data_IF_308640953084
#
_entry.id   IF_308640953084
#
_cell.length_a   1.000
_cell.length_b   1.000
_cell.length_c   1.000
_cell.angle_alpha   90.00
_cell.angle_beta   90.00
_cell.angle_gamma   90.00
#
_symmetry.space_group_name_H-M   'P 1'
#
loop_
_entity.id
_entity.type
_entity.pdbx_description
1 polymer ?
#
# COMPACT_ATOMS: atom_id res chain seq x y z
N UNK A 1 1.89 -20.82 -24.32
CA UNK A 1 1.09 -19.61 -23.89
C UNK A 1 1.43 -19.43 -22.28
N UNK A 2 2.38 -17.82 -22.31
CA UNK A 2 2.54 -17.66 -21.47
C UNK A 2 2.75 -16.57 -21.39
N UNK A 3 1.91 -15.99 -21.05
CA UNK A 3 2.17 -14.49 -21.84
C UNK A 3 1.93 -13.54 -19.99
N UNK A 4 3.16 -13.04 -19.79
CA UNK A 4 2.83 -12.79 -18.15
C UNK A 4 2.87 -11.16 -18.37
N UNK A 5 1.84 -10.79 -18.86
CA UNK A 5 1.11 -9.49 -18.94
C UNK A 5 1.46 -8.29 -17.63
N UNK A 6 2.00 -7.15 -18.04
CA UNK A 6 2.66 -6.35 -16.60
C UNK A 6 1.39 -6.01 -15.93
N UNK A 7 1.33 -6.70 -14.56
CA UNK A 7 0.25 -6.72 -13.80
C UNK A 7 0.25 -5.45 -13.43
N UNK A 8 -1.47 -4.98 -14.11
CA UNK A 8 -2.36 -3.91 -13.45
C UNK A 8 -1.69 -2.99 -13.15
N UNK A 9 -2.22 -1.74 -14.57
CA UNK A 9 -1.47 -0.43 -14.47
C UNK A 9 -2.73 0.28 -14.88
N UNK A 10 -2.31 1.88 -14.15
CA UNK A 10 -3.59 2.61 -14.04
C UNK A 10 -3.34 3.81 -15.22
N UNK A 11 -4.44 4.10 -16.17
CA UNK A 11 -4.61 4.81 -17.06
C UNK A 11 -5.07 5.76 -16.82
N UNK A 12 -5.27 7.27 -17.31
CA UNK A 12 -5.81 8.27 -16.82
C UNK A 12 -7.21 7.64 -17.24
N UNK A 13 -8.61 8.35 -16.84
CA UNK A 13 -9.99 7.94 -17.40
C UNK A 13 -9.60 9.33 -18.30
N UNK A 14 -9.61 10.06 -18.76
CA UNK A 14 -9.44 11.50 -19.56
C UNK A 14 -7.99 11.25 -20.57
N UNK A 15 -8.48 10.81 -21.35
CA UNK A 15 -7.34 10.92 -22.47
C UNK A 15 -6.55 12.20 -22.90
N UNK A 16 -7.17 13.40 -22.41
CA UNK A 16 -6.53 14.26 -22.96
C UNK A 16 -5.37 15.11 -21.39
N UNK A 17 -5.83 14.27 -19.88
CA UNK A 17 -5.43 14.58 -19.04
C UNK A 17 -3.74 14.05 -18.79
N UNK A 18 -3.21 13.77 -19.99
CA UNK A 18 -2.26 12.87 -20.18
C UNK A 18 -0.89 13.62 -19.63
N UNK A 19 -0.89 14.76 -19.51
CA UNK A 19 0.36 15.68 -18.68
C UNK A 19 0.65 15.92 -17.53
N UNK A 20 -0.29 14.90 -16.58
CA UNK A 20 0.10 14.68 -15.14
C UNK A 20 0.40 13.32 -15.44
N UNK A 21 1.63 13.07 -13.80
CA UNK A 21 1.90 11.60 -13.41
C UNK A 21 0.99 11.22 -12.25
N UNK A 22 0.40 9.60 -12.79
CA UNK A 22 -0.37 9.40 -11.75
C UNK A 22 0.54 9.22 -10.00
N UNK A 23 1.43 8.80 -10.31
CA UNK A 23 2.27 8.76 -8.73
C UNK A 23 2.36 10.35 -7.97
N UNK A 24 2.39 11.11 -9.19
CA UNK A 24 2.57 12.88 -8.50
C UNK A 24 0.64 13.28 -8.39
N UNK A 25 0.24 12.52 -8.80
CA UNK A 25 -1.43 12.92 -8.65
C UNK A 25 -2.07 12.44 -7.35
N UNK A 26 -0.96 11.15 -7.28
CA UNK A 26 -1.45 10.48 -5.80
C UNK A 26 -0.61 11.31 -4.43
N UNK A 27 0.50 11.50 -4.94
CA UNK A 27 0.98 12.93 -3.99
C UNK A 27 0.80 13.97 -3.26
N UNK A 28 -0.30 14.47 -4.63
CA UNK A 28 -1.25 15.92 -3.93
C UNK A 28 -2.39 15.62 -3.27
N UNK A 29 -3.06 13.95 -3.76
CA UNK A 29 -3.83 13.78 -2.80
C UNK A 29 -3.96 13.41 -1.84
N UNK A 30 -3.16 12.75 -1.56
CA UNK A 30 -2.11 12.10 0.08
C UNK A 30 -1.98 13.47 0.68
N UNK A 31 -1.22 14.33 0.09
CA UNK A 31 -1.25 15.60 0.67
C UNK A 31 -2.39 16.78 1.57
N UNK A 32 -3.16 16.45 0.48
CA UNK A 32 -4.54 17.45 0.37
C UNK A 32 -5.46 16.45 1.48
N UNK A 33 -5.81 15.31 1.78
CA UNK A 33 -6.37 14.19 3.07
C UNK A 33 -5.33 14.27 3.73
N UNK A 34 -3.90 14.69 4.16
CA UNK A 34 -3.24 14.19 4.95
C UNK A 34 -4.19 14.06 6.57
N UNK A 35 -3.89 13.43 7.43
CA UNK A 35 -5.01 13.12 8.75
C UNK A 35 -4.58 14.36 9.54
N UNK A 36 -3.32 14.61 9.70
CA UNK A 36 -2.66 15.38 10.34
C UNK A 36 -2.07 14.97 11.79
N UNK A 37 -3.22 14.93 13.15
CA UNK A 37 -2.98 14.28 14.16
C UNK A 37 -3.78 13.08 14.45
N UNK A 38 -3.02 11.55 15.05
CA UNK A 38 -3.98 11.04 15.10
C UNK A 38 -3.68 10.44 16.85
N UNK A 39 -5.09 10.57 17.25
CA UNK A 39 -5.13 9.94 18.56
C UNK A 39 -5.27 8.12 19.29
N UNK A 40 -4.38 8.07 19.79
CA UNK A 40 -4.66 6.65 20.37
C UNK A 40 -5.83 6.68 21.62
N UNK A 41 -6.68 6.04 21.55
CA UNK A 41 -7.53 5.94 22.95
C UNK A 41 -7.36 4.57 23.37
N UNK A 42 -7.66 4.56 24.84
CA UNK A 42 -7.96 3.65 25.62
C UNK A 42 -9.06 3.60 26.54
N UNK A 43 -10.53 2.73 26.50
CA UNK A 43 -11.44 2.91 26.70
C UNK A 43 -12.28 4.36 26.42
N UNK A 44 -11.81 4.61 25.03
CA UNK A 44 -12.70 6.17 25.26
C UNK A 44 -11.84 7.40 25.69
N UNK A 45 -11.11 7.39 26.11
CA UNK A 45 -9.98 8.44 26.70
C UNK A 45 -8.30 8.68 25.51
N UNK A 46 -8.22 9.35 24.95
CA UNK A 46 -7.36 9.98 24.48
C UNK A 46 -6.15 9.31 25.30
N UNK A 47 -5.12 8.81 24.83
CA UNK A 47 -3.86 8.29 26.10
C UNK A 47 -2.62 8.69 25.66
N UNK A 48 -2.52 8.77 24.02
CA UNK A 48 -1.27 9.47 23.55
C UNK A 48 -1.61 10.10 22.05
N UNK A 49 -1.23 11.18 21.77
CA UNK A 49 -1.40 12.00 20.41
C UNK A 49 0.10 11.67 19.67
N UNK A 50 0.10 11.56 18.35
CA UNK A 50 1.34 11.39 17.42
C UNK A 50 0.61 12.36 15.88
N UNK A 51 1.56 12.57 15.19
CA UNK A 51 1.51 12.69 13.61
C UNK A 51 1.36 11.49 13.04
N UNK A 52 0.39 11.95 12.16
CA UNK A 52 0.15 10.20 11.06
C UNK A 52 1.57 10.77 10.19
N UNK A 53 1.79 9.40 10.06
CA UNK A 53 3.00 8.92 9.70
C UNK A 53 3.12 8.02 8.55
N UNK A 54 2.31 6.89 8.42
CA UNK A 54 1.91 6.18 7.78
C UNK A 54 0.75 5.59 7.04
N UNK A 55 0.28 4.82 6.08
CA UNK A 55 -0.56 4.48 5.26
C UNK A 55 -1.98 4.03 6.03
N UNK A 56 -1.28 3.21 6.85
CA UNK A 56 -2.40 3.02 8.19
C UNK A 56 -3.37 4.16 8.60
N UNK A 57 -2.98 5.34 8.53
CA UNK A 57 -3.25 6.14 9.50
C UNK A 57 -3.91 7.27 9.07
N UNK A 58 -4.61 6.68 7.44
CA UNK A 58 -5.31 7.31 6.76
C UNK A 58 -7.08 6.62 6.95
N UNK A 59 -6.38 5.04 7.48
CA UNK A 59 -7.80 4.43 7.65
C UNK A 59 -8.65 4.40 9.58
N UNK A 60 -8.02 6.09 9.93
CA UNK A 60 -8.56 5.94 11.00
C UNK A 60 -9.96 6.28 11.45
N UNK A 61 -10.53 5.44 11.95
CA UNK A 61 -12.19 5.61 12.28
C UNK A 61 -12.42 6.79 13.27
N UNK A 62 -11.76 7.16 14.02
CA UNK A 62 -11.91 8.38 14.97
C UNK A 62 -11.61 9.86 14.07
N UNK A 63 -11.46 9.54 12.45
CA UNK A 63 -10.99 10.65 11.49
C UNK A 63 -12.04 10.77 10.70
N UNK A 64 -13.81 10.80 10.73
CA UNK A 64 -14.22 10.63 9.62
C UNK A 64 -14.50 11.75 8.82
N UNK A 65 -14.93 11.90 8.22
CA UNK A 65 -15.82 12.67 7.04
C UNK A 65 -17.20 13.06 7.44
N UNK A 66 -18.37 14.03 7.13
CA UNK A 66 -19.47 13.85 7.25
C UNK A 66 -20.54 12.92 6.37
N UNK A 67 -19.61 11.84 5.83
CA UNK A 67 -20.58 10.87 5.65
C UNK A 67 -19.76 9.58 6.13
N UNK A 68 -19.26 9.61 7.18
CA UNK A 68 -18.54 8.68 7.95
C UNK A 68 -17.53 7.97 7.01
N UNK A 69 -16.57 8.61 6.03
CA UNK A 69 -15.85 8.24 5.53
C UNK A 69 -14.29 8.51 5.79
N UNK A 70 -13.34 7.48 6.26
CA UNK A 70 -11.99 7.37 6.47
C UNK A 70 -11.44 8.31 5.34
N UNK A 71 -10.22 8.84 5.69
CA UNK A 71 -9.10 9.85 4.88
C UNK A 71 -9.00 8.58 3.45
N UNK A 72 -8.44 7.57 4.08
CA UNK A 72 -8.43 6.54 3.16
C UNK A 72 -9.46 6.52 1.58
N UNK A 73 -10.37 6.57 2.30
CA UNK A 73 -11.78 6.22 1.34
C UNK A 73 -11.57 7.74 0.24
N UNK A 74 -11.65 8.49 0.92
CA UNK A 74 -11.29 9.91 -0.12
C UNK A 74 -10.53 9.87 -0.81
N UNK A 75 -9.13 9.41 -0.50
CA UNK A 75 -7.83 9.19 -1.17
C UNK A 75 -8.54 8.30 -2.68
N UNK A 76 -9.14 7.05 -1.84
CA UNK A 76 -9.57 6.11 -3.09
C UNK A 76 -10.76 6.41 -4.26
N UNK A 77 -11.34 7.00 -3.22
CA UNK A 77 -12.32 8.03 -4.42
C UNK A 77 -11.83 8.93 -5.49
N UNK A 78 -10.89 9.81 -5.07
CA UNK A 78 -10.84 10.87 -5.78
C UNK A 78 -9.36 10.03 -7.06
N UNK A 79 -8.51 9.36 -6.55
CA UNK A 79 -7.87 8.65 -6.90
C UNK A 79 -8.42 7.49 -8.26
N UNK A 80 -9.64 7.23 -8.48
CA UNK A 80 -10.67 6.17 -9.21
C UNK A 80 -11.72 7.25 -10.03
N UNK A 81 -11.94 8.98 -9.30
CA UNK A 81 -12.40 9.50 -10.61
C UNK A 81 -11.54 10.13 -11.46
N UNK A 82 -9.92 9.88 -10.92
CA UNK A 82 -8.85 10.28 -12.72
C UNK A 82 -8.43 8.89 -12.99
N UNK A 83 -8.56 8.19 -12.63
CA UNK A 83 -7.74 6.14 -12.97
C UNK A 83 -8.86 5.59 -13.31
N UNK A 84 -8.23 4.97 -14.33
CA UNK A 84 -9.56 3.90 -14.53
C UNK A 84 -8.09 2.73 -14.81
N UNK A 85 -8.31 1.05 -14.85
CA UNK A 85 -7.18 0.21 -15.07
C UNK A 85 -8.30 -0.64 -16.15
N UNK A 86 -7.19 -0.73 -16.92
CA UNK A 86 -7.68 -1.77 -18.58
C UNK A 86 -7.92 -3.58 -17.40
N UNK A 87 -9.30 -3.63 -17.77
CA UNK A 87 -9.72 -4.90 -17.46
C UNK A 87 -9.35 -6.36 -18.99
N UNK A 88 -8.84 -7.11 -19.01
CA UNK A 88 -8.96 -8.28 -19.83
C UNK A 88 -10.37 -8.61 -20.17
N UNK A 89 -10.23 -8.74 -21.76
CA UNK A 89 -11.48 -10.09 -21.81
C UNK A 89 -11.64 -11.33 -20.91
N UNK A 90 -12.75 -11.47 -20.75
CA UNK A 90 -12.83 -12.85 -19.68
C UNK A 90 -12.05 -12.95 -18.22
N UNK A 91 -11.75 -12.15 -17.99
CA UNK A 91 -11.25 -11.12 -16.15
C UNK A 91 -12.52 -11.13 -15.38
N UNK A 92 -12.56 -11.85 -14.48
CA UNK A 92 -13.22 -11.31 -13.38
C UNK A 92 -13.60 -10.01 -12.93
N UNK A 93 -14.63 -9.34 -12.85
CA UNK A 93 -14.24 -7.91 -12.64
C UNK A 93 -13.97 -7.37 -10.86
N UNK A 94 -14.73 -8.09 -10.41
CA UNK A 94 -14.38 -8.36 -8.88
C UNK A 94 -13.69 -8.60 -8.19
N UNK A 95 -12.67 -9.42 -8.91
CA UNK A 95 -11.29 -9.73 -8.45
C UNK A 95 -10.17 -8.65 -9.19
N UNK A 96 -10.63 -8.01 -10.54
CA UNK A 96 -9.56 -7.04 -10.45
C UNK A 96 -9.98 -5.90 -10.31
N UNK A 97 -11.05 -5.94 -9.35
CA UNK A 97 -11.07 -4.66 -8.47
C UNK A 97 -9.99 -4.84 -7.47
N UNK A 98 -10.46 -5.71 -6.82
CA UNK A 98 -9.68 -6.25 -5.24
C UNK A 98 -7.71 -6.62 -5.46
N UNK A 99 -7.29 -6.87 -6.78
CA UNK A 99 -5.63 -6.79 -6.87
C UNK A 99 -5.74 -5.32 -6.99
N UNK A 100 -6.18 -4.72 -7.83
CA UNK A 100 -6.14 -3.27 -8.30
C UNK A 100 -5.75 -2.38 -6.97
N UNK A 101 -6.64 -2.40 -6.11
CA UNK A 101 -7.21 -1.98 -5.16
C UNK A 101 -5.63 -2.26 -3.98
N UNK A 102 -5.40 -3.38 -3.88
CA UNK A 102 -4.01 -3.83 -3.24
C UNK A 102 -3.42 -3.18 -4.11
N UNK A 103 -2.39 -3.05 -5.03
CA UNK A 103 -1.74 -2.28 -5.99
C UNK A 103 -1.54 -0.68 -5.57
N UNK A 104 -2.94 -0.35 -5.43
CA UNK A 104 -2.86 1.45 -5.34
C UNK A 104 -2.24 1.56 -3.85
N UNK A 105 -3.12 0.46 -2.55
CA UNK A 105 -2.86 0.42 -1.14
C UNK A 105 -1.04 0.63 -0.99
N UNK A 106 -0.15 -0.25 -2.20
CA UNK A 106 1.63 -0.61 -1.62
C UNK A 106 1.91 0.77 -2.69
N UNK A 107 1.42 1.36 -3.51
CA UNK A 107 1.86 2.53 -3.80
C UNK A 107 1.74 4.09 -2.60
N UNK A 108 0.13 3.79 -2.16
CA UNK A 108 0.57 5.40 -1.04
C UNK A 108 0.75 5.06 -0.20
N UNK A 109 1.21 3.69 0.50
CA UNK A 109 2.19 2.68 1.71
C UNK A 109 3.45 3.41 1.47
N UNK A 110 3.74 3.21 -0.07
CA UNK A 110 5.44 3.90 -0.49
C UNK A 110 5.80 5.45 -0.47
N UNK A 111 4.27 6.02 -0.91
CA UNK A 111 4.76 7.57 -1.29
C UNK A 111 4.38 8.34 0.22
N UNK A 112 3.23 7.46 0.74
CA UNK A 112 3.46 8.39 1.98
C UNK A 112 5.03 8.50 3.12
N UNK A 113 5.73 7.62 2.76
CA UNK A 113 6.73 7.09 3.91
C UNK A 113 7.55 8.18 3.00
N UNK A 114 7.88 8.40 1.39
CA UNK A 114 8.40 9.55 0.64
C UNK A 114 8.48 10.60 1.12
N UNK A 115 7.04 11.18 1.07
CA UNK A 115 6.24 12.25 1.79
C UNK A 115 6.63 13.12 2.69
N UNK A 116 6.74 11.40 3.93
CA UNK A 116 6.93 12.21 5.21
C UNK A 116 8.57 12.58 5.44
N UNK A 117 9.07 11.83 4.55
CA UNK A 117 10.42 12.11 4.49
C UNK A 117 11.15 13.73 4.04
N UNK A 118 10.39 13.36 3.12
CA UNK A 118 10.46 15.14 2.12
C UNK A 118 9.88 16.30 2.93
N UNK A 119 8.92 16.19 3.67
CA UNK A 119 8.30 17.20 4.26
C UNK A 119 9.72 17.22 5.82
N UNK A 120 10.69 16.57 5.94
CA UNK A 120 11.59 17.05 6.99
C UNK A 120 12.83 18.11 6.41
N UNK A 121 12.90 17.08 4.91
CA UNK A 121 13.78 17.90 3.97
C UNK A 121 13.68 19.30 3.70
N UNK A 122 12.44 19.50 2.93
CA UNK A 122 12.04 20.54 2.71
C UNK A 122 11.62 21.51 4.30
N UNK A 123 11.29 21.35 5.60
CA UNK A 123 11.45 22.47 6.51
C UNK A 123 12.44 22.62 6.80
N UNK A 124 13.83 21.35 6.47
CA UNK A 124 15.28 22.37 6.79
C UNK A 124 15.73 23.01 5.46
N UNK A 125 15.14 23.13 4.55
CA UNK A 125 15.59 24.11 3.38
C UNK A 125 14.54 25.42 3.37
N UNK A 126 13.19 25.48 3.95
CA UNK A 126 12.83 26.92 4.49
C UNK A 126 13.37 27.54 5.21
N UNK A 127 13.80 26.74 5.98
CA UNK A 127 14.46 26.97 7.64
C UNK A 127 15.41 28.08 7.08
N UNK A 128 16.68 27.62 6.70
CA UNK A 128 18.08 27.74 6.10
C UNK A 128 17.84 28.65 4.60
N UNK A 129 16.84 28.81 3.72
CA UNK A 129 16.32 29.52 2.67
C UNK A 129 16.48 31.02 3.66
N UNK A 130 15.15 31.43 4.42
CA UNK A 130 14.70 32.42 5.47
C UNK A 130 16.33 33.29 5.74
N UNK A 131 17.08 32.36 5.97
CA UNK A 131 18.05 32.85 6.95
C UNK A 131 19.51 33.53 4.99
N UNK A 132 18.90 32.85 4.47
CA UNK A 132 19.73 33.03 2.94
C UNK A 132 20.38 32.22 2.51
N UNK A 133 20.35 31.11 3.19
CA UNK A 133 21.31 29.96 2.44
C UNK A 133 20.74 29.10 1.62
N UNK A 134 20.50 29.15 0.10
CA UNK A 134 19.74 27.76 -0.41
C UNK A 134 20.78 26.60 -0.46
N UNK A 135 19.54 25.42 0.24
CA UNK A 135 20.56 23.98 0.50
C UNK A 135 19.53 23.46 -0.75
N UNK A 136 20.17 22.08 -1.78
CA UNK A 136 19.54 20.99 -2.62
C UNK A 136 19.19 19.60 -1.44
N UNK A 137 18.53 18.92 -1.60
CA UNK A 137 18.58 17.69 -0.83
C UNK A 137 19.65 16.90 -0.21
N UNK A 138 21.03 17.17 -0.42
CA UNK A 138 22.06 16.34 -0.16
C UNK A 138 22.47 17.00 0.85
N UNK A 139 22.48 18.61 1.00
CA UNK A 139 23.00 19.22 1.95
C UNK A 139 21.43 18.99 3.49
N UNK A 140 20.35 19.38 2.56
CA UNK A 140 19.34 19.53 4.15
C UNK A 140 19.01 18.23 4.41
N UNK A 141 19.47 17.36 4.08
CA UNK A 141 18.81 15.67 4.41
C UNK A 141 20.42 15.62 5.64
N UNK A 142 21.55 15.91 5.37
CA UNK A 142 22.30 15.78 6.61
C UNK A 142 22.20 16.72 7.58
N UNK A 143 21.31 17.71 7.61
CA UNK A 143 21.84 18.94 8.65
C UNK A 143 20.37 18.00 9.50
N UNK A 144 20.67 18.61 10.78
CA UNK A 144 19.51 18.22 12.14
C UNK A 144 19.34 19.46 13.01
N UNK A 145 17.74 19.80 12.77
CA UNK A 145 17.41 21.09 13.30
C UNK A 145 17.18 21.13 14.40
N UNK A 146 17.08 22.29 15.63
CA UNK A 146 16.07 22.21 16.66
C UNK A 146 14.86 22.36 16.69
N UNK A 147 13.67 21.56 18.06
CA UNK A 147 12.32 22.45 17.79
C UNK A 147 11.81 23.45 17.19
N UNK A 148 12.32 24.54 17.78
CA UNK A 148 12.09 25.65 17.31
C UNK A 148 12.51 26.68 16.09
N UNK A 149 13.25 25.63 15.72
CA UNK A 149 14.18 25.88 13.89
C UNK A 149 12.61 25.13 13.20
N UNK A 150 12.97 23.54 13.25
CA UNK A 150 11.74 23.62 12.77
C UNK A 150 10.16 23.82 12.76
N UNK A 151 9.75 24.70 14.28
CA UNK A 151 8.50 25.26 13.78
C UNK A 151 8.64 26.26 12.84
N UNK A 152 9.48 27.21 12.64
CA UNK A 152 10.27 28.28 11.92
C UNK A 152 10.14 27.49 10.46
N UNK A 153 10.70 26.30 10.18
CA UNK A 153 10.82 25.87 8.47
C UNK A 153 9.51 25.17 8.40
N UNK A 154 7.94 25.73 8.80
CA UNK A 154 6.11 24.64 8.44
C UNK A 154 5.98 25.16 6.81
N UNK A 155 6.06 23.71 6.39
CA UNK A 155 6.08 23.51 4.91
C UNK A 155 4.06 24.03 5.22
N UNK A 156 3.81 24.75 3.85
CA UNK A 156 2.55 25.16 3.86
C UNK A 156 1.35 24.44 3.42
N UNK A 157 1.68 23.40 2.99
CA UNK A 157 0.65 21.80 2.96
C UNK A 157 0.09 21.31 4.19
N UNK A 158 1.30 21.57 4.83
CA UNK A 158 0.95 20.28 6.26
C UNK A 158 0.33 21.56 6.79
N UNK A 159 -1.05 20.19 7.77
CA UNK A 159 -1.91 21.08 8.65
C UNK A 159 -0.80 21.39 9.99
N UNK A 160 -1.60 23.13 10.04
CA UNK A 160 -0.77 24.06 11.08
C UNK A 160 -1.21 23.16 12.24
N UNK A 161 -2.00 22.62 13.28
CA UNK A 161 -2.45 22.41 14.66
C UNK A 161 -1.09 20.84 14.10
N UNK A 162 -1.19 19.79 13.38
CA UNK A 162 -0.33 18.83 13.50
C UNK A 162 0.74 19.15 13.78
N UNK A 163 1.62 20.66 13.11
CA UNK A 163 2.77 20.72 12.75
C UNK A 163 3.65 20.81 14.12
N UNK A 164 3.70 21.09 15.51
CA UNK A 164 4.66 21.25 16.28
C UNK A 164 4.59 19.64 16.82
N UNK A 165 3.68 18.85 16.59
CA UNK A 165 3.43 17.36 17.19
C UNK A 165 4.53 16.38 15.92
N UNK A 166 4.61 16.77 14.36
CA UNK A 166 5.82 16.67 13.74
C UNK A 166 7.33 17.03 14.37
N UNK A 167 7.74 18.32 15.09
CA UNK A 167 8.83 18.97 14.99
C UNK A 167 9.13 18.03 16.20
N UNK A 168 8.57 17.88 17.00
CA UNK A 168 8.67 17.04 18.67
C UNK A 168 9.15 15.43 17.56
N UNK A 169 8.42 14.90 17.36
CA UNK A 169 8.68 13.42 16.80
C UNK A 169 9.84 13.82 15.91
N UNK A 170 10.54 14.65 15.01
CA UNK A 170 12.10 14.72 14.59
C UNK A 170 12.89 15.09 15.17
N UNK A 171 12.56 15.47 16.60
CA UNK A 171 13.21 15.91 17.58
C UNK A 171 13.72 15.10 18.72
N UNK A 172 12.64 14.08 18.94
CA UNK A 172 12.38 12.90 19.59
C UNK A 172 13.96 11.56 19.44
N UNK A 173 14.63 11.02 20.28
CA UNK A 173 15.33 9.88 20.19
C UNK A 173 15.06 8.74 19.35
N UNK A 174 13.85 8.82 19.45
CA UNK A 174 13.67 7.17 18.20
C UNK A 174 13.95 7.62 16.91
N UNK A 175 13.58 9.05 16.32
CA UNK A 175 13.73 9.50 15.13
C UNK A 175 15.21 9.51 14.86
N UNK A 176 15.62 10.12 15.67
CA UNK A 176 17.26 10.49 15.40
C UNK A 176 17.89 8.94 15.20
N UNK A 177 17.37 8.06 15.98
CA UNK A 177 17.81 6.64 15.66
C UNK A 177 17.69 5.85 15.05
N UNK A 178 16.78 6.00 14.24
CA UNK A 178 16.31 5.63 12.97
C UNK A 178 17.08 6.14 11.76
N UNK A 179 16.94 7.44 11.88
CA UNK A 179 17.86 8.37 10.84
C UNK A 179 19.21 7.73 10.82
N UNK A 180 19.68 7.65 11.87
CA UNK A 180 21.11 7.26 11.64
C UNK A 180 21.31 5.77 11.38
N UNK A 181 20.73 5.18 12.05
CA UNK A 181 20.20 3.93 11.05
C UNK A 181 20.35 3.46 9.84
N UNK A 182 19.55 4.43 9.21
CA UNK A 182 19.44 4.56 7.63
C UNK A 182 20.60 5.40 7.24
N UNK A 183 21.09 5.95 7.86
CA UNK A 183 22.21 6.38 7.15
C UNK A 183 23.43 5.79 6.44
N UNK A 184 23.84 5.24 8.17
CA UNK A 184 24.95 3.78 7.97
C UNK A 184 24.51 2.86 7.24
N UNK A 185 23.41 2.51 7.16
CA UNK A 185 23.27 1.61 5.80
C UNK A 185 22.99 1.88 4.82
N UNK A 186 23.13 3.11 4.30
CA UNK A 186 23.11 3.45 3.04
C UNK A 186 24.83 3.76 2.77
N UNK A 187 25.80 4.05 3.45
CA UNK A 187 27.22 4.27 3.49
C UNK A 187 27.94 2.73 3.62
N UNK A 188 27.15 1.49 4.10
CA UNK A 188 27.76 0.18 4.38
C UNK A 188 27.73 -0.29 2.83
N UNK A 189 26.79 0.12 1.62
CA UNK A 189 26.83 -0.59 0.46
C UNK A 189 27.75 0.08 -0.43
N UNK A 190 28.83 -0.72 -0.74
CA UNK A 190 29.38 -0.59 -1.88
C UNK A 190 29.25 -0.50 -2.96
N UNK A 191 28.13 -1.52 -3.60
CA UNK A 191 27.77 -1.96 -4.85
C UNK A 191 26.34 -2.37 -4.74
N UNK A 192 25.60 -1.51 -5.23
CA UNK A 192 24.07 -1.31 -5.01
C UNK A 192 23.87 -1.76 -6.73
N UNK A 193 23.20 -3.11 -6.50
CA UNK A 193 23.02 -3.98 -7.53
C UNK A 193 21.57 -3.74 -8.01
N UNK A 194 20.64 -2.91 -6.90
CA UNK A 194 19.78 -2.51 -6.69
C UNK A 194 19.36 -1.15 -7.35
N UNK A 195 18.21 -0.80 -7.85
CA UNK A 195 17.65 0.38 -8.88
C UNK A 195 18.65 1.44 -8.20
N UNK A 196 19.23 2.50 -8.46
CA UNK A 196 19.47 3.53 -7.96
C UNK A 196 18.48 4.59 -7.09
N UNK A 197 18.50 5.07 -6.01
CA UNK A 197 17.05 4.68 -5.15
C UNK A 197 16.50 5.82 -5.24
N UNK A 198 16.21 6.40 -6.49
CA UNK A 198 14.83 7.73 -7.04
C UNK A 198 14.15 7.16 -8.81
N UNK A 199 14.75 6.00 -9.37
CA UNK A 199 13.79 5.34 -10.53
C UNK A 199 12.46 5.59 -10.01
N UNK A 200 11.67 5.90 -11.28
CA UNK A 200 10.07 5.77 -11.42
C UNK A 200 9.82 4.29 -11.07
N UNK A 201 8.21 4.31 -10.99
CA UNK A 201 7.96 3.24 -10.76
C UNK A 201 7.75 2.47 -12.81
N UNK A 202 7.60 1.31 -13.36
CA UNK A 202 7.90 0.94 -14.13
C UNK A 202 7.31 1.19 -15.18
N UNK A 203 6.26 1.69 -14.79
CA UNK A 203 5.02 2.28 -15.94
C UNK A 203 5.69 3.66 -16.02
N UNK A 204 5.81 4.46 -15.37
CA UNK A 204 6.12 5.78 -15.32
C UNK A 204 7.48 5.84 -15.99
N UNK A 205 8.50 4.88 -16.07
CA UNK A 205 9.75 4.74 -16.48
C UNK A 205 9.21 4.44 -18.25
N UNK A 206 8.49 3.59 -18.38
CA UNK A 206 7.60 3.32 -19.63
C UNK A 206 7.46 4.46 -20.49
N UNK A 207 6.41 5.35 -19.69
CA UNK A 207 5.95 6.47 -20.44
C UNK A 207 6.82 7.43 -20.45
N UNK A 208 7.48 7.71 -19.74
CA UNK A 208 8.69 8.64 -19.73
C UNK A 208 9.54 8.77 -21.09
N UNK A 209 10.12 7.07 -21.39
CA UNK A 209 10.89 6.55 -22.67
C UNK A 209 9.47 6.96 -23.59
N UNK A 210 8.46 6.68 -23.50
CA UNK A 210 7.85 7.14 -24.82
C UNK A 210 7.36 8.69 -25.27
N UNK A 211 7.51 9.31 -24.33
CA UNK A 211 7.70 10.66 -24.60
C UNK A 211 8.74 11.39 -25.25
N UNK A 212 9.69 10.73 -24.58
CA UNK A 212 11.43 11.24 -24.67
C UNK A 212 11.84 10.60 -26.16
N UNK A 213 11.55 9.83 -26.34
CA UNK A 213 12.12 8.76 -27.30
C UNK A 213 11.47 7.87 -28.78
N UNK A 214 9.75 8.07 -28.45
CA UNK A 214 8.89 7.57 -29.70
C UNK A 214 8.54 6.33 -28.30
N UNK A 215 6.92 5.52 -28.68
CA UNK A 215 6.33 4.31 -28.46
C UNK A 215 7.20 3.21 -29.04
N UNK A 216 8.19 3.31 -29.68
CA UNK A 216 9.07 2.24 -30.50
C UNK A 216 10.29 1.79 -29.36
N UNK A 217 10.59 2.74 -28.70
CA UNK A 217 11.51 2.62 -27.87
C UNK A 217 11.34 2.75 -26.18
N UNK A 218 9.50 2.19 -26.27
CA UNK A 218 9.34 2.13 -25.02
C UNK A 218 8.86 1.01 -24.80
N UNK A 219 9.77 -0.14 -25.15
CA UNK A 219 9.58 -1.60 -24.61
C UNK A 219 10.00 -2.32 -23.49
N UNK A 220 9.45 -2.84 -23.02
CA UNK A 220 9.35 -3.54 -21.40
C UNK A 220 11.11 -3.87 -21.36
N UNK A 221 11.40 -4.30 -22.47
CA UNK A 221 13.22 -4.80 -22.42
C UNK A 221 13.88 -3.35 -21.96
N UNK A 222 13.51 -1.93 -22.80
CA UNK A 222 14.45 -0.98 -22.72
C UNK A 222 13.93 -0.03 -21.57
N UNK A 223 12.80 -0.05 -21.33
CA UNK A 223 12.15 0.02 -19.74
C UNK A 223 13.13 -0.44 -18.94
N UNK A 224 13.50 -2.00 -18.98
CA UNK A 224 14.47 -2.73 -17.46
C UNK A 224 15.60 -2.09 -17.62
N UNK A 225 16.35 -1.71 -19.04
CA UNK A 225 17.29 -1.44 -19.36
C UNK A 225 17.77 0.02 -18.76
N UNK A 226 16.63 0.91 -18.94
CA UNK A 226 16.77 2.03 -18.61
C UNK A 226 16.65 2.52 -17.37
N UNK A 227 15.88 1.82 -16.28
CA UNK A 227 15.77 1.59 -14.74
C UNK A 227 17.22 0.85 -14.41
N UNK A 228 17.48 -0.03 -15.01
CA UNK A 228 18.98 -0.52 -14.44
C UNK A 228 20.20 0.39 -14.71
N UNK A 229 20.16 1.23 -16.03
CA UNK A 229 21.16 2.53 -15.96
C UNK A 229 20.75 3.43 -15.81
N UNK A 230 19.57 3.78 -14.76
CA UNK A 230 18.99 5.25 -14.74
C UNK A 230 18.47 6.63 -15.61
N UNK A 231 17.41 6.51 -15.54
CA UNK A 231 17.24 6.90 -16.70
C UNK A 231 17.51 8.15 -17.46
N UNK A 232 18.37 9.28 -16.64
CA UNK A 232 18.71 10.06 -16.93
C UNK A 232 19.91 9.95 -17.85
N UNK A 233 20.79 8.41 -17.87
CA UNK A 233 21.49 8.21 -18.96
C UNK A 233 21.27 7.04 -19.53
N UNK A 234 20.34 6.90 -19.85
CA UNK A 234 19.79 6.05 -20.77
C UNK A 234 20.35 6.65 -22.58
N UNK A 235 20.61 5.60 -23.26
CA UNK A 235 20.78 6.78 -24.47
C UNK A 235 19.75 6.94 -25.48
N UNK A 236 19.08 5.69 -25.53
CA UNK A 236 17.92 4.97 -26.50
C UNK A 236 18.28 3.92 -27.20
N UNK A 237 19.48 3.56 -26.83
CA UNK A 237 20.30 2.27 -27.61
C UNK A 237 19.64 0.74 -27.20
N UNK A 238 19.09 0.78 -26.29
CA UNK A 238 18.20 -0.87 -25.98
C UNK A 238 18.93 -1.25 -24.88
N UNK A 239 20.62 -1.22 -24.62
CA UNK A 239 21.77 -1.49 -23.95
C UNK A 239 21.56 -0.74 -22.87
N UNK A 240 22.12 -1.07 -21.59
CA UNK A 240 23.10 -0.58 -20.29
C UNK A 240 24.12 0.12 -20.40
N UNK A 241 24.02 1.16 -19.96
CA UNK A 241 25.25 2.48 -20.15
C UNK A 241 26.35 1.37 -19.34
N UNK A 242 27.77 2.16 -20.20
CA UNK A 242 29.08 1.87 -19.83
C UNK A 242 29.29 1.95 -18.39
N UNK A 243 28.99 2.83 -17.79
CA UNK A 243 29.21 3.34 -16.69
C UNK A 243 28.67 2.70 -15.60
N UNK A 244 27.89 1.68 -15.72
CA UNK A 244 27.52 1.13 -14.39
C UNK A 244 28.04 0.41 -13.86
N UNK A 245 27.38 -0.37 -12.19
CA UNK A 245 28.12 -1.11 -11.58
C UNK A 245 28.28 -2.52 -12.18
N UNK A 246 29.23 -3.44 -12.04
CA UNK A 246 29.27 -4.83 -12.79
C UNK A 246 28.20 -5.58 -12.66
N UNK A 247 27.31 -5.38 -11.42
CA UNK A 247 26.50 -6.15 -10.58
C UNK A 247 25.36 -6.18 -11.67
N UNK A 248 24.89 -4.54 -11.45
CA UNK A 248 23.81 -4.18 -12.33
C UNK A 248 23.61 -4.85 -13.99
N UNK A 249 24.78 -4.91 -14.68
CA UNK A 249 25.29 -5.22 -16.31
C UNK A 249 25.29 -6.68 -16.05
N UNK A 250 25.76 -7.65 -14.86
CA UNK A 250 25.58 -8.82 -15.09
C UNK A 250 24.58 -9.64 -14.78
N UNK A 251 23.28 -8.94 -14.02
CA UNK A 251 22.09 -8.95 -13.88
C UNK A 251 20.68 -8.93 -15.22
N UNK A 252 21.31 -8.24 -16.07
CA UNK A 252 20.75 -7.40 -17.33
C UNK A 252 21.11 -8.51 -18.52
N UNK A 253 22.30 -8.85 -18.54
CA UNK A 253 23.11 -10.02 -19.44
C UNK A 253 22.39 -11.38 -19.13
N UNK A 254 22.43 -11.88 -17.98
CA UNK A 254 22.11 -12.79 -17.52
C UNK A 254 20.29 -13.08 -17.85
N UNK A 255 19.52 -11.95 -17.44
CA UNK A 255 17.96 -11.91 -18.20
C UNK A 255 18.46 -11.88 -19.63
N UNK A 256 18.76 -11.16 -20.58
CA UNK A 256 18.79 -11.50 -21.82
C UNK A 256 19.29 -12.92 -22.58
N UNK A 257 20.49 -13.38 -21.40
CA UNK A 257 20.75 -15.28 -22.04
C UNK A 257 19.68 -15.92 -22.00
N UNK A 258 18.82 -16.03 -20.55
CA UNK A 258 17.61 -16.33 -20.75
C UNK A 258 16.78 -16.30 -21.35
N UNK A 259 16.39 -15.02 -21.96
CA UNK A 259 15.55 -14.74 -22.93
C UNK A 259 15.85 -15.76 -24.54
N UNK A 260 17.41 -15.17 -24.70
CA UNK A 260 17.78 -15.59 -25.90
C UNK A 260 17.43 -17.09 -26.09
N UNK A 261 17.63 -17.73 -24.75
CA UNK A 261 17.53 -18.98 -25.00
C UNK A 261 16.32 -19.79 -25.13
N UNK A 262 15.27 -19.08 -24.31
CA UNK A 262 13.75 -19.46 -24.82
C UNK A 262 13.08 -18.69 -25.61
N UNK A 263 13.43 -18.21 -26.45
CA UNK A 263 12.66 -17.28 -27.56
C UNK A 263 13.96 -16.67 -28.62
N UNK A 264 14.62 -17.23 -29.57
CA UNK A 264 15.64 -17.04 -29.89
C UNK A 264 15.74 -16.04 -31.38
N UNK A 265 13.65 -16.12 -31.79
CA UNK A 265 13.24 -15.71 -32.94
C UNK A 265 12.58 -13.87 -32.66
N UNK A 266 12.69 -13.78 -31.01
CA UNK A 266 11.46 -12.62 -31.02
C UNK A 266 11.60 -12.46 -29.60
N UNK A 267 12.98 -12.81 -28.81
CA UNK A 267 13.09 -12.18 -27.55
C UNK A 267 12.90 -10.88 -27.25
N UNK A 268 13.12 -10.04 -28.20
CA UNK A 268 13.46 -8.50 -28.29
C UNK A 268 11.88 -8.09 -28.02
N UNK A 269 10.99 -8.40 -28.81
CA UNK A 269 9.67 -7.66 -29.24
C UNK A 269 8.85 -8.02 -27.83
N UNK A 270 9.36 -9.08 -26.87
CA UNK A 270 8.49 -10.19 -25.70
C UNK A 270 8.14 -8.83 -24.93
N UNK A 271 7.37 -8.89 -23.84
CA UNK A 271 7.01 -8.52 -22.88
C UNK A 271 8.46 -8.95 -21.67
N UNK A 272 8.42 -8.74 -20.77
CA UNK A 272 9.29 -9.29 -19.64
C UNK A 272 8.54 -10.05 -19.20
N UNK A 273 9.41 -11.30 -18.77
CA UNK A 273 9.20 -12.52 -18.12
C UNK A 273 9.25 -12.39 -16.71
N UNK A 274 8.21 -12.23 -15.52
CA UNK A 274 8.69 -12.71 -14.09
C UNK A 274 9.23 -13.44 -13.56
N UNK A 275 9.49 -14.85 -14.21
CA UNK A 275 10.31 -16.40 -14.38
C UNK A 275 11.76 -16.23 -14.56
N UNK A 276 11.76 -15.34 -15.85
CA UNK A 276 13.01 -15.60 -16.25
C UNK A 276 13.83 -14.15 -15.46
N UNK A 277 13.21 -13.39 -14.53
CA UNK A 277 13.81 -11.98 -13.66
C UNK A 277 13.83 -12.94 -12.62
N UNK A 278 12.91 -13.29 -12.09
CA UNK A 278 12.90 -14.57 -10.73
C UNK A 278 14.47 -14.81 -10.79
N UNK A 279 14.70 -15.60 -12.02
CA UNK A 279 15.74 -16.93 -11.94
C UNK A 279 17.07 -15.95 -12.11
N UNK A 280 16.98 -14.60 -13.31
CA UNK A 280 18.42 -13.99 -13.48
C UNK A 280 18.90 -13.22 -11.88
N UNK A 281 18.03 -13.08 -11.08
CA UNK A 281 18.28 -12.36 -9.73
C UNK A 281 18.05 -12.88 -8.95
N UNK A 282 18.22 -14.09 -9.40
CA UNK A 282 18.80 -15.38 -8.06
C UNK A 282 17.41 -15.63 -6.75
N UNK A 283 16.38 -15.66 -7.28
CA UNK A 283 14.97 -15.40 -6.22
C UNK A 283 14.51 -13.91 -5.91
N UNK A 284 13.98 -13.47 -4.75
CA UNK A 284 13.02 -12.24 -4.59
C UNK A 284 14.33 -12.51 -2.99
N UNK A 285 15.49 -11.63 -3.02
CA UNK A 285 15.83 -11.23 -1.67
C UNK A 285 15.06 -10.35 -0.94
N UNK A 286 15.10 -10.24 -0.08
CA UNK A 286 14.04 -9.14 0.74
C UNK A 286 12.86 -9.35 0.79
N UNK A 287 11.68 -10.11 -0.27
CA UNK A 287 10.43 -10.15 -0.39
C UNK A 287 10.08 -8.97 -1.63
N UNK A 288 11.68 -8.90 -2.73
CA UNK A 288 11.27 -8.03 -3.72
C UNK A 288 11.66 -8.02 -4.88
N UNK A 289 10.85 -8.27 -6.13
CA UNK A 289 11.91 -8.21 -7.46
C UNK A 289 13.18 -7.31 -7.99
N UNK A 290 13.85 -7.71 -8.11
CA UNK A 290 15.11 -6.85 -8.47
C UNK A 290 14.43 -5.49 -9.28
N UNK A 291 13.50 -5.20 -10.49
CA UNK A 291 13.18 -4.49 -11.01
C UNK A 291 11.43 -5.20 -11.48
N UNK A 292 10.90 -4.36 -12.10
CA UNK A 292 9.65 -4.23 -12.32
C UNK A 292 8.50 -5.02 -11.17
N UNK A 293 8.77 -4.79 -9.48
CA UNK A 293 8.31 -5.12 -8.83
C UNK A 293 6.73 -3.85 -8.68
N UNK A 294 5.72 -4.94 -8.53
CA UNK A 294 4.64 -4.20 -8.37
C UNK A 294 3.82 -4.34 -10.09
N UNK A 295 5.13 -4.64 -11.35
CA UNK A 295 4.53 -4.45 -12.54
C UNK A 295 4.35 -6.18 -12.68
N UNK A 296 4.61 -7.03 -12.30
CA UNK A 296 4.94 -8.53 -12.40
C UNK A 296 3.98 -9.16 -10.77
N UNK A 297 3.13 -9.60 -11.27
CA UNK A 297 2.29 -10.74 -10.20
C UNK A 297 3.13 -11.50 -9.47
N UNK A 298 3.77 -11.17 -8.68
CA UNK A 298 4.93 -11.82 -7.17
C UNK A 298 4.04 -13.25 -7.31
N UNK A 299 2.88 -13.15 -7.11
CA UNK A 299 2.78 -14.39 -6.04
C UNK A 299 1.95 -15.51 -7.55
N UNK A 300 2.29 -15.42 -8.80
CA UNK A 300 2.39 -15.85 -9.80
C UNK A 300 3.67 -16.53 -10.15
N UNK A 301 4.77 -15.96 -9.78
CA UNK A 301 6.46 -16.24 -9.99
C UNK A 301 6.74 -17.35 -8.57
N UNK A 302 6.20 -16.85 -7.26
CA UNK A 302 6.55 -17.65 -6.59
C UNK A 302 5.66 -19.02 -6.73
N UNK A 303 4.85 -19.01 -7.59
CA UNK A 303 3.99 -20.31 -7.30
C UNK A 303 4.59 -20.93 -8.07
N UNK A 304 5.03 -20.53 -9.50
CA UNK A 304 5.50 -21.09 -10.54
C UNK A 304 6.77 -21.27 -9.98
N UNK A 305 8.03 -20.69 -9.22
CA UNK A 305 9.11 -21.52 -8.77
C UNK A 305 8.69 -22.97 -7.26
N UNK A 306 7.63 -22.55 -6.66
CA UNK A 306 7.32 -23.15 -5.67
C UNK A 306 6.77 -24.87 -6.56
N UNK A 307 6.17 -24.58 -7.61
CA UNK A 307 5.30 -25.85 -8.66
C UNK A 307 7.04 -26.73 -9.84
N UNK A 308 7.87 -25.56 -9.65
CA UNK A 308 9.09 -26.34 -10.25
C UNK A 308 9.93 -26.96 -9.28
N UNK A 309 9.91 -26.64 -7.94
CA UNK A 309 10.67 -26.63 -7.00
C UNK A 309 9.66 -28.09 -6.16
N UNK A 310 9.46 -28.17 -6.25
CA UNK A 310 7.97 -29.50 -6.23
C UNK A 310 8.23 -30.66 -7.24
N UNK A 311 7.94 -30.29 -8.21
CA UNK A 311 8.53 -30.92 -9.75
C UNK A 311 10.02 -31.90 -9.34
N UNK A 312 11.03 -31.02 -8.85
CA UNK A 312 12.49 -31.41 -8.42
C UNK A 312 12.41 -31.95 -7.50
N UNK A 313 11.40 -31.89 -6.12
CA UNK A 313 12.01 -32.82 -4.48
C UNK A 313 11.31 -34.06 -5.14
N UNK A 314 11.22 -34.95 -6.01
CA UNK A 314 10.54 -36.23 -5.78
C UNK A 314 11.16 -37.43 -4.65
N UNK A 315 11.64 -36.71 -3.60
CA UNK A 315 12.22 -37.37 -2.37
C UNK A 315 10.75 -38.02 -1.72
N UNK A 316 10.83 -39.37 -1.17
CA UNK A 316 9.57 -39.97 -0.41
C UNK A 316 9.33 -39.21 0.55
N UNK A 317 10.30 -38.54 1.58
CA UNK A 317 10.11 -37.69 2.83
C UNK A 317 8.95 -36.39 2.54
N UNK A 318 9.37 -35.64 1.65
CA UNK A 318 8.61 -34.97 1.12
C UNK A 318 7.55 -34.59 0.44
N UNK A 319 7.02 -36.00 -0.19
CA UNK A 319 5.68 -36.41 -0.47
C UNK A 319 5.10 -36.95 0.65
N UNK A 320 5.42 -37.13 1.70
CA UNK A 320 4.37 -37.76 3.30
C UNK A 320 4.20 -36.30 3.84
N UNK A 321 5.11 -35.27 3.75
CA UNK A 321 4.75 -33.71 4.11
C UNK A 321 3.77 -32.92 3.65
N UNK A 322 3.99 -33.68 2.46
CA UNK A 322 2.71 -32.58 1.41
C UNK A 322 1.40 -33.25 1.66
N UNK A 323 1.21 -34.83 1.67
CA UNK A 323 0.04 -35.33 2.55
C UNK A 323 -0.52 -35.06 3.62
N UNK A 324 0.63 -35.08 4.32
CA UNK A 324 0.42 -34.59 5.78
C UNK A 324 -0.39 -33.31 5.99
N UNK A 325 0.33 -32.19 4.98
CA UNK A 325 -0.48 -30.91 4.68
C UNK A 325 -2.00 -30.57 4.51
N UNK A 326 -1.83 -31.55 3.07
CA UNK A 326 -3.76 -31.84 2.46
C UNK A 326 -3.86 -32.48 4.11
N UNK A 327 -3.78 -33.20 4.75
CA UNK A 327 -4.86 -33.71 4.98
C UNK A 327 -5.50 -32.79 6.85
N UNK A 328 -3.87 -32.15 6.85
CA UNK A 328 -4.78 -30.89 7.65
C UNK A 328 -5.57 -29.28 7.51
N UNK A 329 -4.92 -29.23 6.30
CA UNK A 329 -6.04 -28.55 5.67
C UNK A 329 -7.52 -29.04 5.70
N UNK A 330 -7.67 -30.34 5.32
CA UNK A 330 -9.10 -30.48 5.62
C UNK A 330 -9.71 -30.49 6.66
N UNK A 331 -8.97 -31.23 7.75
CA UNK A 331 -9.07 -30.83 8.98
C UNK A 331 -9.34 -29.51 9.50
N UNK A 332 -8.71 -28.54 8.98
CA UNK A 332 -8.49 -26.98 9.28
C UNK A 332 -10.25 -26.88 8.81
N UNK A 333 -11.00 -27.10 7.45
CA UNK A 333 -11.71 -26.46 6.65
C UNK A 333 -13.17 -27.18 7.66
N UNK A 334 -13.11 -28.96 8.08
CA UNK A 334 -14.06 -29.06 8.68
C UNK A 334 -14.32 -29.11 9.75
N UNK A 335 -13.71 -28.46 11.01
CA UNK A 335 -13.53 -27.61 12.06
C UNK A 335 -14.07 -26.27 12.30
N UNK A 336 -13.56 -25.28 10.95
CA UNK A 336 -14.45 -24.07 10.39
C UNK A 336 -15.81 -24.29 10.10
N UNK A 337 -15.88 -25.36 9.05
CA UNK A 337 -17.68 -25.50 9.23
C UNK A 337 -18.39 -25.98 10.50
N UNK A 338 -17.61 -27.12 11.34
CA UNK A 338 -18.03 -27.10 12.64
C UNK A 338 -18.40 -26.23 13.58
N UNK A 339 -17.51 -25.20 13.72
CA UNK A 339 -17.40 -23.69 14.45
C UNK A 339 -18.63 -22.85 14.03
N UNK A 340 -18.96 -22.66 12.63
CA UNK A 340 -19.28 -21.85 12.12
C UNK A 340 -21.04 -22.54 12.19
N UNK A 341 -21.55 -23.82 12.16
CA UNK A 341 -22.73 -24.58 12.89
C UNK A 341 -22.90 -23.84 14.15
N UNK A 342 -22.02 -24.23 14.85
CA UNK A 342 -22.33 -23.52 16.14
C UNK A 342 -22.68 -22.29 16.68
N UNK A 343 -21.75 -21.60 15.60
CA UNK A 343 -22.13 -20.29 16.10
C UNK A 343 -23.37 -19.50 15.77
N UNK A 344 -23.60 -20.15 14.45
CA UNK A 344 -25.50 -19.93 14.02
C UNK A 344 -26.51 -20.64 14.76
N UNK A 345 -26.05 -21.57 15.70
CA UNK A 345 -27.25 -21.86 16.52
C UNK A 345 -27.27 -20.95 17.31
N UNK A 346 -25.92 -20.83 18.28
CA UNK A 346 -25.58 -20.33 19.25
C UNK A 346 -26.37 -18.40 19.21
N UNK A 347 -26.80 -17.96 17.74
CA UNK A 347 -27.34 -17.08 17.48
C UNK A 347 -28.67 -16.86 17.33
N UNK A 348 -29.20 -18.40 17.32
CA UNK A 348 -31.09 -18.59 17.19
C UNK A 348 -31.39 -18.42 18.43
N UNK A 349 -30.23 -18.66 19.36
CA UNK A 349 -30.62 -19.33 20.94
C UNK A 349 -30.25 -17.71 21.41
N UNK A 350 -29.32 -16.90 21.13
CA UNK A 350 -29.96 -15.22 21.50
C UNK A 350 -31.09 -14.12 21.21
N UNK A 351 -31.41 -14.74 19.36
CA UNK A 351 -32.31 -14.06 19.07
C UNK A 351 -33.50 -14.52 20.13
N UNK A 352 -34.10 -16.17 19.91
CA UNK A 352 -35.30 -16.51 20.86
C UNK A 352 -35.04 -15.51 22.37
N UNK A 353 -33.73 -15.75 22.93
CA UNK A 353 -34.02 -14.75 23.97
C UNK A 353 -34.40 -13.40 24.08
N UNK A 354 -33.84 -12.62 22.86
CA UNK A 354 -34.13 -11.33 22.75
C UNK A 354 -35.78 -11.32 22.42
N UNK A 355 -36.43 -12.10 21.71
CA UNK A 355 -37.82 -11.83 21.16
C UNK A 355 -38.28 -12.33 22.81
N UNK A 356 -38.56 -13.19 23.55
CA UNK A 356 -39.12 -13.55 25.21
C UNK A 356 -38.57 -12.44 25.68
N UNK A 357 -37.49 -11.68 25.52
CA UNK A 357 -37.02 -10.33 26.84
C UNK A 357 -38.18 -9.57 26.35
N UNK A 358 -38.35 -9.17 24.96
CA UNK A 358 -39.17 -7.97 24.53
C UNK A 358 -40.90 -8.76 25.18
N UNK A 359 -41.08 -10.04 25.20
CA UNK A 359 -42.81 -10.28 25.32
C UNK A 359 -43.04 -10.14 26.81
N UNK A 360 -41.50 -10.43 27.61
CA UNK A 360 -41.28 -10.20 29.18
C UNK A 360 -41.49 -8.64 29.57
N UNK A 361 -41.01 -7.70 28.67
CA UNK A 361 -41.17 -6.39 28.53
C UNK A 361 -42.90 -6.00 28.42
N UNK A 362 -43.15 -6.42 26.95
CA UNK A 362 -44.27 -5.54 27.14
C UNK A 362 -45.84 -6.12 28.19
N UNK A 363 -45.54 -7.87 28.50
CA UNK A 363 -46.30 -8.11 29.83
C UNK A 363 -46.23 -7.41 31.03
N UNK A 364 -44.56 -7.29 31.48
CA UNK A 364 -44.22 -6.15 32.57
C UNK A 364 -45.51 -4.41 32.26
N UNK A 365 -45.34 -3.81 31.21
CA UNK A 365 -45.58 -2.48 30.68
C UNK A 365 -47.69 -2.60 30.54
N UNK A 366 -47.94 -3.87 30.07
CA UNK A 366 -49.66 -4.09 30.11
C UNK A 366 -50.07 -3.96 31.84
N UNK A 367 -49.50 -4.77 32.44
CA UNK A 367 -49.48 -4.70 34.26
C UNK A 367 -49.60 -3.96 34.83
N UNK A 368 -48.44 -2.85 34.62
CA UNK A 368 -47.96 -1.38 34.65
C UNK A 368 -49.62 -0.50 34.56
N UNK A 369 -49.67 -0.87 33.13
CA UNK A 369 -51.46 -0.22 32.72
C UNK A 369 -52.33 -0.34 33.23
N UNK A 370 -53.02 -1.76 33.72
CA UNK A 370 -53.59 -1.77 34.37
C UNK A 370 -53.73 -1.76 36.17
N UNK A 371 -52.62 -1.32 36.30
CA UNK A 371 -52.78 -1.20 37.62
C UNK A 371 -52.60 0.08 38.04
N UNK A 372 -51.96 0.52 36.78
CA UNK A 372 -52.59 2.39 36.75
C UNK A 372 -54.02 2.85 36.66
N UNK A 373 -55.08 2.30 35.56
CA UNK A 373 -55.86 2.22 35.56
C UNK A 373 -57.13 1.80 36.41
N UNK A 374 -56.53 0.46 37.10
CA UNK A 374 -57.27 0.21 38.54
C UNK A 374 -57.23 1.39 39.26
N UNK A 375 -55.78 2.27 39.65
CA UNK A 375 -56.09 3.02 40.87
C UNK A 375 -56.79 4.32 40.40
N UNK A 376 -56.89 4.63 39.09
CA UNK A 376 -57.31 5.52 38.35
C UNK A 376 -58.94 5.70 38.60
N UNK A 377 -59.61 4.46 38.69
CA UNK A 377 -61.17 4.10 38.67
C UNK A 377 -61.41 3.82 40.16
N UNK A 378 -60.57 3.48 41.28
CA UNK A 378 -60.62 3.85 42.28
C UNK A 378 -60.82 5.12 42.89
N UNK A 379 -60.34 6.39 42.26
CA UNK A 379 -60.24 7.23 42.43
C UNK A 379 -61.37 8.35 42.10
N UNK A 380 -61.66 7.78 40.66
CA UNK A 380 -63.67 8.16 40.44
C UNK A 380 -64.67 7.51 41.02
N UNK A 381 -64.31 6.34 41.75
CA UNK A 381 -65.34 6.15 42.78
C UNK A 381 -65.49 6.81 43.98
N UNK A 382 -64.73 7.65 44.20
CA UNK A 382 -64.93 8.56 45.52
C UNK A 382 -64.77 9.56 45.41
N UNK A 383 -64.95 9.91 43.75
CA UNK A 383 -65.34 12.23 43.45
C UNK A 383 -66.47 11.88 42.60
N UNK A 384 -67.79 11.33 43.54
CA UNK A 384 -68.91 11.53 42.46
C UNK A 384 -70.26 11.79 43.67
N UNK A 385 -70.54 13.28 43.66
CA UNK A 385 -71.59 13.37 44.57
C UNK A 385 -72.69 13.06 45.25
N UNK A 386 -72.96 13.11 46.61
CA UNK A 386 -73.98 12.74 47.14
C UNK A 386 -75.22 11.14 47.22
#
# INVERSE_FOLDING_TARGET
>A
MLLTLLFRQFNYADPNSKHYKYTMQLGIILKREHPGIIEKKEGGVVIKTRPALEWSDYYDDDILDDKGRTTADRVKQVFWNLFEVHVKDGEDPDKVEDDVDRVLDNYAMKKVRDMMYQVCVDAVKFYYEKKGELLDDTLACSKELEYDQYLEGRIPWFKEHAWPHLCAYWCSKVFKSLRKRGQESRFKSEDIAQNRGGSPPFVEARQILAQKYGPEKATTLNTYAAMKSGLKNWDGSGSISSTLSGKAKKRHDDYCDLARAAHPDDWEERELDGQMLYESSGGIPHGRLAIADGAIKKADVISIAREKKLRSLSSTSFRRTIQENEELKRRAIQENEELKRRNENLQKIVDMHGRLFLLLANLCTCFRLIVQTSYSNVAYLFIGPF
#
